data_IF_322596241215
#
_entry.id   IF_322596241215
#
_cell.length_a   1.000
_cell.length_b   1.000
_cell.length_c   1.000
_cell.angle_alpha   90.00
_cell.angle_beta   90.00
_cell.angle_gamma   90.00
#
_symmetry.space_group_name_H-M   'P 1'
#
loop_
_entity.id
_entity.type
_entity.pdbx_description
1 polymer ?
#
# COMPACT_ATOMS: atom_id res chain seq x y z
N UNK A 1 -25.90 -5.99 -1.68
CA UNK A 1 -25.19 -6.16 -2.81
C UNK A 1 -23.81 -5.26 -1.84
N UNK A 2 -24.24 -3.82 -1.91
CA UNK A 2 -23.55 -2.75 -1.61
C UNK A 2 -22.99 -2.98 -0.38
N UNK A 3 -24.01 -3.38 0.58
CA UNK A 3 -23.84 -3.38 2.11
C UNK A 3 -22.98 -4.02 2.47
N UNK A 4 -23.14 -5.42 1.60
CA UNK A 4 -21.94 -6.77 2.43
C UNK A 4 -20.75 -6.36 1.94
N UNK A 5 -20.14 -5.67 0.84
CA UNK A 5 -19.04 -5.43 0.35
C UNK A 5 -18.23 -4.54 1.11
N UNK A 6 -18.79 -3.62 1.90
CA UNK A 6 -18.37 -2.76 2.95
C UNK A 6 -17.99 -2.78 4.75
N UNK A 7 -18.96 -4.30 4.69
CA UNK A 7 -18.26 -4.74 5.65
C UNK A 7 -17.34 -5.67 5.94
N UNK A 8 -17.21 -6.60 4.60
CA UNK A 8 -15.98 -6.87 4.27
C UNK A 8 -14.46 -6.11 3.73
N UNK A 9 -14.58 -5.05 3.30
CA UNK A 9 -13.69 -4.33 3.27
C UNK A 9 -13.48 -3.80 4.91
N UNK A 10 -14.59 -3.33 5.44
CA UNK A 10 -13.82 -2.78 7.07
C UNK A 10 -13.03 -4.07 7.65
N UNK A 11 -13.72 -5.13 7.55
CA UNK A 11 -12.96 -6.21 8.44
C UNK A 11 -11.08 -6.56 7.88
N UNK A 12 -11.36 -6.41 6.57
CA UNK A 12 -10.32 -6.50 5.61
C UNK A 12 -9.23 -5.62 6.27
N UNK A 13 -9.59 -4.33 6.70
CA UNK A 13 -8.89 -3.06 6.93
C UNK A 13 -8.61 -3.16 8.57
N UNK A 14 -9.60 -3.86 9.13
CA UNK A 14 -9.63 -4.24 10.65
C UNK A 14 -8.00 -5.19 10.99
N UNK A 15 -8.52 -6.35 10.25
CA UNK A 15 -6.96 -7.36 9.98
C UNK A 15 -5.93 -6.90 9.79
N UNK A 16 -5.68 -6.13 8.66
CA UNK A 16 -4.54 -4.65 8.17
C UNK A 16 -3.92 -3.93 9.48
N UNK A 17 -4.87 -3.54 10.04
CA UNK A 17 -4.79 -3.18 11.22
C UNK A 17 -3.89 -3.72 12.71
N UNK A 18 -4.26 -4.86 12.65
CA UNK A 18 -3.49 -5.94 13.41
C UNK A 18 -2.37 -6.22 13.28
N UNK A 19 -2.04 -6.24 11.79
CA UNK A 19 -0.56 -7.15 11.26
C UNK A 19 0.03 -5.85 11.05
N UNK A 20 0.13 -4.59 10.60
CA UNK A 20 0.72 -3.46 10.10
C UNK A 20 0.58 -2.42 11.36
N UNK A 21 1.61 -2.67 12.53
CA UNK A 21 1.39 -1.43 13.34
C UNK A 21 1.87 -0.43 13.52
N UNK A 22 2.80 -0.18 12.04
CA UNK A 22 3.20 1.45 11.91
C UNK A 22 2.18 1.92 10.88
N UNK A 23 1.53 1.25 10.35
CA UNK A 23 0.46 1.73 9.17
C UNK A 23 0.46 1.07 7.57
N UNK A 24 -0.32 1.50 6.51
CA UNK A 24 -0.49 0.46 5.41
C UNK A 24 -0.98 1.68 4.63
N UNK A 25 -0.77 1.25 3.44
CA UNK A 25 -1.29 2.33 1.86
C UNK A 25 -1.75 1.70 1.03
N UNK A 26 -3.06 1.98 0.02
CA UNK A 26 -3.85 1.13 -0.58
C UNK A 26 -3.75 2.92 -1.94
N UNK A 27 -3.15 2.88 -2.73
CA UNK A 27 -3.73 3.29 -4.05
C UNK A 27 -4.35 2.69 -5.16
N UNK A 28 -5.74 2.42 -5.57
CA UNK A 28 -6.84 1.34 -5.95
C UNK A 28 -7.17 1.74 -6.84
N UNK A 29 -7.17 0.96 -8.20
CA UNK A 29 -7.29 1.03 -9.39
C UNK A 29 -6.86 2.70 -10.25
N UNK A 30 -6.09 2.52 -10.12
CA UNK A 30 -4.44 3.58 -10.61
C UNK A 30 -4.88 3.30 -12.58
N UNK A 31 -5.09 4.43 -12.67
CA UNK A 31 -5.39 4.81 -14.22
C UNK A 31 -4.75 6.09 -14.77
N UNK A 32 -3.72 5.77 -15.80
CA UNK A 32 -2.55 6.73 -15.82
C UNK A 32 -1.88 6.80 -14.53
N UNK A 33 -1.73 8.44 -13.63
CA UNK A 33 -1.26 8.39 -12.50
C UNK A 33 -1.88 8.65 -11.09
N UNK A 34 -3.09 8.42 -11.42
CA UNK A 34 -4.05 8.85 -10.20
C UNK A 34 -4.73 7.73 -9.78
N UNK A 35 -5.01 6.88 -8.42
CA UNK A 35 -5.30 6.24 -7.82
C UNK A 35 -6.71 7.12 -8.08
N UNK A 36 -8.10 5.62 -8.51
CA UNK A 36 -9.24 6.24 -7.64
C UNK A 36 -9.69 6.48 -6.36
N UNK A 37 -9.20 5.19 -5.39
CA UNK A 37 -9.40 5.70 -4.05
C UNK A 37 -7.70 5.34 -3.79
N UNK A 38 -7.46 6.70 -2.69
CA UNK A 38 -6.29 6.58 -1.95
C UNK A 38 -6.68 6.19 -0.68
N UNK A 39 -6.39 5.23 0.02
CA UNK A 39 -6.28 5.18 1.90
C UNK A 39 -4.78 4.77 2.27
N UNK A 40 -4.80 5.41 3.39
CA UNK A 40 -3.73 5.33 4.48
C UNK A 40 -3.84 5.62 5.53
N UNK A 41 -2.86 5.04 6.34
CA UNK A 41 -2.82 5.28 7.57
C UNK A 41 -1.43 5.74 8.68
N UNK A 42 -0.60 5.71 8.04
CA UNK A 42 0.49 6.53 7.78
C UNK A 42 0.36 7.37 9.01
N UNK A 43 2.06 7.67 9.90
CA UNK A 43 1.85 9.02 10.39
C UNK A 43 1.64 10.24 9.87
N UNK A 44 0.19 11.18 9.84
CA UNK A 44 0.50 12.55 9.51
C UNK A 44 2.00 13.03 9.16
N UNK A 45 2.79 13.36 10.10
CA UNK A 45 4.44 14.39 9.90
C UNK A 45 4.92 13.52 8.20
N UNK A 46 4.40 12.11 8.01
CA UNK A 46 5.09 11.54 7.26
C UNK A 46 4.82 12.06 6.10
N UNK A 47 2.98 12.23 5.93
CA UNK A 47 2.16 11.88 5.03
C UNK A 47 2.61 13.62 4.50
N UNK A 48 2.38 14.46 5.67
CA UNK A 48 3.01 15.88 4.83
C UNK A 48 4.07 15.95 4.49
N UNK A 49 5.23 15.51 4.89
CA UNK A 49 6.54 15.81 4.34
C UNK A 49 6.82 14.83 2.98
N UNK A 50 6.24 14.15 3.39
CA UNK A 50 5.70 13.29 1.30
C UNK A 50 5.12 13.81 0.33
N UNK A 51 3.97 14.61 0.90
CA UNK A 51 3.52 15.30 -0.37
C UNK A 51 4.00 16.91 -0.36
N UNK A 52 4.62 17.51 1.06
CA UNK A 52 5.28 18.77 0.48
C UNK A 52 6.22 18.54 -0.44
N UNK A 53 7.23 17.58 -0.14
CA UNK A 53 8.40 17.45 -0.83
C UNK A 53 8.23 16.63 -2.33
N UNK A 54 6.84 16.40 -2.50
CA UNK A 54 6.25 15.91 -3.89
C UNK A 54 6.85 14.36 -4.19
N UNK A 55 6.96 13.25 -3.22
CA UNK A 55 8.13 12.56 -3.41
C UNK A 55 7.35 11.12 -4.28
N UNK A 56 6.07 11.65 -4.61
CA UNK A 56 5.33 10.95 -5.35
C UNK A 56 6.08 10.11 -6.81
N UNK A 57 6.61 11.13 -7.56
CA UNK A 57 7.75 10.90 -8.86
C UNK A 57 9.04 9.62 -8.62
N UNK A 58 9.37 9.97 -6.87
CA UNK A 58 10.72 9.34 -6.70
C UNK A 58 10.89 8.13 -6.03
N UNK A 59 9.35 8.23 -6.15
CA UNK A 59 9.05 6.89 -4.82
C UNK A 59 9.50 5.83 -5.43
N UNK A 60 10.28 4.84 -5.18
CA UNK A 60 10.85 3.50 -5.56
C UNK A 60 9.99 2.48 -4.74
N UNK A 61 8.51 2.43 -4.12
CA UNK A 61 7.23 1.84 -4.01
C UNK A 61 6.28 1.87 -5.04
N UNK A 62 6.18 3.05 -5.52
CA UNK A 62 5.40 3.50 -6.10
C UNK A 62 5.69 3.04 -7.96
N UNK A 63 7.24 3.38 -7.87
CA UNK A 63 7.66 3.41 -8.95
C UNK A 63 7.82 1.64 -9.47
N UNK A 64 7.88 0.74 -8.60
CA UNK A 64 8.19 -0.39 -8.90
C UNK A 64 7.07 -1.10 -8.99
N UNK A 65 5.58 -0.55 -8.28
CA UNK A 65 4.48 -0.85 -8.29
C UNK A 65 4.03 -0.43 -9.44
N UNK A 66 4.24 0.06 -10.26
CA UNK A 66 3.56 0.52 -11.85
C UNK A 66 4.54 -0.37 -12.47
N UNK A 67 5.48 -0.82 -12.37
CA UNK A 67 6.15 -1.96 -13.06
C UNK A 67 6.23 -2.91 -13.22
N UNK A 68 5.55 -3.38 -11.90
CA UNK A 68 5.97 -5.39 -11.32
C UNK A 68 4.26 -5.66 -11.27
N UNK A 69 4.32 -6.86 -11.12
CA UNK A 69 3.26 -7.47 -10.34
C UNK A 69 3.57 -8.66 -9.18
N UNK A 70 3.03 -8.82 -8.03
CA UNK A 70 3.74 -9.03 -7.06
C UNK A 70 3.38 -8.44 -6.04
N UNK A 71 5.00 -8.76 -5.24
CA UNK A 71 5.34 -8.33 -3.86
C UNK A 71 6.78 -8.42 -3.85
N UNK A 72 7.12 -7.17 -3.41
CA UNK A 72 8.78 -6.88 -3.15
C UNK A 72 9.06 -5.96 -1.67
N UNK A 73 9.78 -6.57 -0.66
CA UNK A 73 10.16 -5.95 0.14
C UNK A 73 10.74 -4.19 0.08
N UNK A 74 10.62 -3.16 0.65
CA UNK A 74 11.34 -1.78 0.76
C UNK A 74 12.81 -2.00 0.84
N UNK A 75 13.39 -3.05 1.38
CA UNK A 75 14.96 -3.58 1.66
C UNK A 75 15.43 -3.94 0.32
N UNK A 76 14.92 -4.33 -0.82
CA UNK A 76 15.29 -4.94 -1.77
C UNK A 76 15.26 -3.84 -3.08
N UNK A 77 14.56 -2.18 -2.25
CA UNK A 77 14.46 -1.43 -3.42
C UNK A 77 15.31 -0.17 -3.29
N UNK A 78 16.05 -0.02 -4.46
CA UNK A 78 17.16 1.53 -4.59
C UNK A 78 16.00 2.40 -4.20
N UNK A 79 16.73 3.47 -3.00
CA UNK A 79 16.10 4.32 -2.81
C UNK A 79 17.01 5.92 -2.74
N UNK A 80 17.57 6.13 -3.73
CA UNK A 80 18.47 7.03 -4.31
C UNK A 80 18.02 8.42 -4.06
N UNK A 81 17.06 8.71 -4.03
CA UNK A 81 16.27 9.86 -3.07
C UNK A 81 15.89 10.28 -1.91
N UNK A 82 15.59 8.83 -1.14
CA UNK A 82 15.77 8.73 0.12
C UNK A 82 14.36 9.07 0.95
N UNK A 83 13.31 8.78 -0.11
CA UNK A 83 12.07 8.36 0.15
C UNK A 83 11.93 7.26 1.41
N UNK A 84 12.13 6.22 1.22
CA UNK A 84 12.12 5.38 2.16
C UNK A 84 12.73 5.34 3.74
N UNK A 85 14.27 5.84 3.31
CA UNK A 85 14.57 6.28 4.54
C UNK A 85 14.04 7.63 5.40
N UNK A 86 13.23 8.47 4.54
CA UNK A 86 12.25 9.41 5.42
C UNK A 86 11.09 8.75 6.19
N UNK A 87 10.58 7.48 5.25
CA UNK A 87 9.59 6.62 6.15
C UNK A 87 10.02 6.51 7.25
N UNK A 88 11.70 5.59 6.91
CA UNK A 88 11.67 4.86 8.18
C UNK A 88 12.33 6.02 9.64
N UNK A 89 12.40 7.18 9.37
CA UNK A 89 12.74 8.18 10.12
C UNK A 89 11.47 8.44 11.04
N UNK A 90 10.64 8.21 10.21
CA UNK A 90 8.88 8.33 11.06
C UNK A 90 8.25 7.39 11.53
N UNK A 91 9.25 6.04 11.31
CA UNK A 91 8.89 4.74 12.29
C UNK A 91 8.68 3.67 11.40
N UNK A 92 7.89 4.18 10.07
CA UNK A 92 7.43 2.82 8.92
C UNK A 92 8.74 1.93 8.63
N UNK A 93 9.06 1.10 9.12
CA UNK A 93 10.10 0.17 8.96
C UNK A 93 9.47 -1.13 8.66
N UNK A 94 10.34 -2.44 8.06
CA UNK A 94 9.77 -3.78 7.59
C UNK A 94 8.64 -3.33 6.49
N UNK A 95 9.09 -2.68 5.36
CA UNK A 95 7.79 -2.70 4.59
C UNK A 95 7.96 -3.52 3.25
N UNK A 96 6.37 -3.50 3.15
CA UNK A 96 6.74 -4.42 2.23
C UNK A 96 5.37 -4.25 0.79
N UNK A 97 5.60 -3.64 -0.11
CA UNK A 97 5.05 -3.20 -1.48
C UNK A 97 4.01 -4.41 -1.85
N UNK A 98 3.05 -4.45 -2.28
CA UNK A 98 2.43 -5.32 -3.03
C UNK A 98 1.56 -4.75 -3.97
N UNK A 99 2.03 -5.21 -5.66
CA UNK A 99 0.99 -4.55 -6.89
C UNK A 99 0.70 -5.84 -7.26
N UNK A 100 -0.75 -5.54 -7.85
CA UNK A 100 -1.85 -6.21 -8.58
C UNK A 100 -2.66 -5.23 -9.84
N UNK A 101 -2.64 -6.46 -10.99
CA UNK A 101 -2.98 -5.93 -12.14
C UNK A 101 -4.26 -6.92 -12.75
N UNK A 102 -5.75 -6.53 -12.44
CA UNK A 102 -7.03 -7.29 -12.93
C UNK A 102 -7.97 -6.64 -13.41
N UNK A 103 -8.48 -7.11 -13.80
CA UNK A 103 -9.54 -5.98 -14.41
C UNK A 103 -9.46 -5.11 -15.33
N UNK A 104 -8.09 -5.03 -16.22
CA UNK A 104 -7.51 -3.39 -16.56
C UNK A 104 -7.74 -2.67 -15.87
N UNK A 105 -7.44 -2.31 -14.61
CA UNK A 105 -6.78 -1.70 -13.60
C UNK A 105 -5.85 -1.93 -12.65
N UNK A 106 -5.03 -1.35 -12.40
CA UNK A 106 -3.50 -1.46 -11.37
C UNK A 106 -3.90 -1.39 -9.83
N UNK A 107 -3.66 -1.99 -8.95
CA UNK A 107 -3.41 -1.48 -7.46
C UNK A 107 -2.26 -1.71 -6.69
N UNK A 108 -1.65 -0.88 -6.29
CA UNK A 108 -0.39 -0.70 -5.22
C UNK A 108 -0.68 -0.44 -3.85
N UNK A 109 -0.09 -1.12 -2.74
CA UNK A 109 -0.33 -1.28 -1.67
C UNK A 109 1.54 -1.40 -0.90
N UNK A 110 1.33 -0.79 0.51
CA UNK A 110 2.40 -1.06 1.38
C UNK A 110 2.05 -0.93 2.44
N UNK A 111 2.91 -1.89 2.79
CA UNK A 111 1.94 -2.12 4.32
C UNK A 111 3.84 -2.27 5.26
N UNK A 112 3.44 -1.52 6.70
CA UNK A 112 5.02 -1.31 7.60
C UNK A 112 4.56 -2.01 8.50
N UNK A 113 5.49 -2.46 9.10
CA UNK A 113 5.53 -2.67 10.88
C UNK A 113 6.79 -2.74 11.50
N UNK A 114 6.68 -2.34 13.04
CA UNK A 114 7.76 -2.37 13.76
C UNK A 114 8.26 -3.25 14.09
N UNK A 115 7.73 -4.48 14.34
CA UNK A 115 8.71 -5.59 14.51
C UNK A 115 9.27 -6.41 13.54
N UNK A 116 9.50 -8.08 13.44
CA UNK A 116 10.58 -8.66 12.33
C UNK A 116 9.40 -7.95 10.93
N UNK A 117 10.50 -7.98 9.71
CA UNK A 117 10.18 -8.63 8.28
C UNK A 117 8.81 -9.44 7.96
N UNK A 118 8.33 -9.19 7.31
CA UNK A 118 7.52 -9.98 7.28
C UNK A 118 7.63 -11.40 6.73
N UNK A 119 7.27 -12.44 7.32
CA UNK A 119 7.59 -13.83 6.61
C UNK A 119 7.17 -14.20 5.17
N UNK A 120 7.54 -14.85 4.72
CA UNK A 120 7.12 -15.41 3.47
C UNK A 120 5.32 -15.37 2.67
N UNK A 121 5.07 -16.24 4.36
CA UNK A 121 3.67 -16.60 4.65
C UNK A 121 2.58 -15.16 4.40
N UNK A 122 3.47 -14.42 5.66
CA UNK A 122 2.35 -12.85 5.71
C UNK A 122 2.42 -12.18 4.58
N UNK A 123 3.57 -12.52 3.77
CA UNK A 123 3.88 -11.19 2.72
C UNK A 123 2.75 -12.11 1.31
N UNK A 124 2.76 -13.19 1.34
CA UNK A 124 1.87 -13.81 0.47
C UNK A 124 0.23 -13.64 0.64
N UNK A 125 -0.29 -13.07 2.25
CA UNK A 125 -1.46 -13.03 2.77
C UNK A 125 -1.95 -11.88 2.53
N UNK A 126 -0.72 -10.45 2.63
CA UNK A 126 -0.85 -9.14 2.29
C UNK A 126 -1.49 -9.40 1.01
N UNK A 127 -0.30 -9.74 -0.13
CA UNK A 127 -0.73 -9.70 -1.55
C UNK A 127 -1.76 -10.36 -1.90
N UNK A 128 -2.68 -11.64 -1.14
CA UNK A 128 -3.92 -11.85 -1.15
C UNK A 128 -4.89 -10.27 -0.84
N UNK A 129 -4.89 -9.92 0.08
CA UNK A 129 -5.56 -9.23 0.94
C UNK A 129 -5.69 -7.63 -0.33
N UNK A 130 -4.51 -7.34 -0.41
CA UNK A 130 -5.03 -6.13 -1.22
C UNK A 130 -5.54 -6.77 -2.88
N UNK A 131 -5.35 -7.59 -3.50
CA UNK A 131 -6.50 -8.15 -4.75
C UNK A 131 -7.47 -8.63 -4.15
N UNK A 132 -7.93 -8.74 -2.79
CA UNK A 132 -9.39 -9.19 -2.34
C UNK A 132 -10.23 -7.33 -2.45
N UNK A 133 -9.31 -6.87 -1.51
CA UNK A 133 -9.73 -5.33 -1.36
C UNK A 133 -9.96 -4.23 -3.08
N UNK A 134 -8.87 -4.81 -3.92
CA UNK A 134 -8.81 -4.18 -5.58
C UNK A 134 -10.10 -4.68 -5.93
N UNK A 135 -10.62 -5.95 -5.77
CA UNK A 135 -11.92 -6.70 -6.20
C UNK A 135 -13.44 -6.12 -5.62
N UNK A 136 -13.05 -6.02 -4.60
CA UNK A 136 -14.25 -5.08 -3.43
C UNK A 136 -14.50 -3.95 -3.76
N UNK A 137 -14.21 -3.32 -4.26
CA UNK A 137 -13.81 -1.71 -4.51
C UNK A 137 -14.02 -1.46 -5.56
N UNK A 138 -14.17 -2.45 -6.98
CA UNK A 138 -14.35 -2.50 -8.41
C UNK A 138 -15.75 -1.02 -8.65
N UNK A 139 -15.33 -0.20 -8.88
CA UNK A 139 -16.37 0.65 -9.39
C UNK A 139 -17.21 1.60 -7.90
N UNK A 140 -16.47 1.56 -7.14
CA UNK A 140 -16.19 2.39 -6.23
C UNK A 140 -15.47 3.96 -6.20
N UNK A 141 -15.98 4.78 -5.54
CA UNK A 141 -14.98 5.88 -6.08
C UNK A 141 -14.23 6.44 -4.60
N UNK A 142 -14.75 5.79 -3.24
CA UNK A 142 -14.27 5.69 -1.98
C UNK A 142 -14.31 4.44 -1.26
N UNK A 143 -13.68 4.30 0.05
CA UNK A 143 -13.37 3.33 1.00
C UNK A 143 -14.53 3.62 2.60
#
# INVERSE_FOLDING_TARGET
>A
METANRKEIACLLEQLGQTCDTGFAFALHIRFTRPNILYRTYPEPWIEEYSEKGMMMDDPVVLWGMQHVGMVRWDDLDDPKGVLKGARSHGLRNGLTCAVLENGSRSISGFTRSGEPFSEAEAQELLEMTRELHNLTEGLSDL
#
